data_IF_715218951367
#
_entry.id   IF_715218951367
#
_cell.length_a   1.000
_cell.length_b   1.000
_cell.length_c   1.000
_cell.angle_alpha   90.00
_cell.angle_beta   90.00
_cell.angle_gamma   90.00
#
_symmetry.space_group_name_H-M   'P 1'
#
loop_
_entity.id
_entity.type
_entity.pdbx_description
1 polymer ?
#
# COMPACT_ATOMS: atom_id res chain seq x y z
N UNK A 1 -5.92 10.80 19.45
CA UNK A 1 -4.63 9.99 19.78
C UNK A 1 -5.39 8.38 18.59
N UNK A 2 -4.55 8.52 17.58
CA UNK A 2 -4.41 7.20 17.30
C UNK A 2 -4.00 6.48 17.27
N UNK A 3 -4.32 5.57 18.15
CA UNK A 3 -3.07 4.46 18.17
C UNK A 3 -2.65 3.68 17.03
N UNK A 4 -0.95 4.52 17.12
CA UNK A 4 -0.31 3.76 15.47
C UNK A 4 -0.45 2.56 16.24
N UNK A 5 -1.32 1.15 15.75
CA UNK A 5 -1.02 0.02 15.92
C UNK A 5 0.37 -0.31 15.46
N UNK A 6 0.83 -1.07 15.60
CA UNK A 6 2.20 -1.52 15.72
C UNK A 6 1.89 -3.29 14.56
N UNK A 7 2.41 -3.25 13.16
CA UNK A 7 1.81 -4.12 12.54
C UNK A 7 2.71 -5.55 13.51
N UNK A 8 1.77 -6.10 13.56
CA UNK A 8 2.30 -7.27 14.94
C UNK A 8 3.12 -8.42 13.94
N UNK A 9 4.25 -8.59 13.73
CA UNK A 9 5.15 -9.86 12.92
C UNK A 9 4.12 -11.11 12.92
N UNK A 10 3.71 -11.52 13.58
CA UNK A 10 2.68 -12.38 13.27
C UNK A 10 1.75 -12.29 12.51
N UNK A 11 1.33 -11.01 11.95
CA UNK A 11 0.02 -10.46 11.43
C UNK A 11 0.46 -10.70 9.83
N UNK A 12 1.26 -9.81 9.80
CA UNK A 12 2.54 -9.59 8.54
C UNK A 12 2.75 -11.34 7.97
N UNK A 13 3.40 -12.11 8.63
CA UNK A 13 3.32 -13.69 8.01
C UNK A 13 2.47 -14.37 7.53
N UNK A 14 1.16 -13.51 8.18
CA UNK A 14 -0.11 -14.18 7.59
C UNK A 14 -0.25 -13.47 6.33
N UNK A 15 -0.38 -12.36 6.19
CA UNK A 15 -0.41 -11.80 4.92
C UNK A 15 0.53 -12.03 3.88
N UNK A 16 1.92 -12.45 3.82
CA UNK A 16 2.67 -13.21 3.33
C UNK A 16 2.03 -14.41 2.42
N UNK A 17 1.84 -15.40 3.48
CA UNK A 17 0.88 -16.73 3.05
C UNK A 17 -0.03 -16.89 2.20
N UNK A 18 -1.13 -15.87 2.45
CA UNK A 18 -2.49 -15.41 1.96
C UNK A 18 -1.85 -14.76 0.31
N UNK A 19 -0.97 -13.53 0.43
CA UNK A 19 0.08 -13.18 -1.20
C UNK A 19 0.37 -14.47 -2.46
N UNK A 20 1.40 -15.19 -1.38
CA UNK A 20 1.73 -16.59 -1.99
C UNK A 20 0.89 -17.66 -2.60
N UNK A 21 -0.74 -17.65 -2.05
CA UNK A 21 -1.27 -18.47 -2.01
C UNK A 21 -2.23 -17.58 -3.22
N UNK A 22 -2.39 -16.56 -3.78
CA UNK A 22 -2.71 -15.89 -4.41
C UNK A 22 -1.86 -15.43 -5.75
N UNK A 23 -0.75 -15.52 -5.39
CA UNK A 23 0.02 -15.36 -6.97
C UNK A 23 -0.03 -15.96 -8.09
N UNK A 24 -0.46 -16.89 -8.26
CA UNK A 24 -1.47 -17.84 -9.60
C UNK A 24 -2.31 -17.18 -10.31
N UNK A 25 -3.29 -16.61 -9.11
CA UNK A 25 -4.40 -16.45 -9.70
C UNK A 25 -4.03 -14.67 -10.13
N UNK A 26 -3.16 -13.85 -9.37
CA UNK A 26 -2.61 -12.53 -9.12
C UNK A 26 -2.30 -12.10 -10.89
N UNK A 27 -1.66 -13.45 -11.13
CA UNK A 27 -1.03 -13.46 -12.84
C UNK A 27 -2.39 -13.92 -13.57
N UNK A 28 -3.03 -14.69 -13.54
CA UNK A 28 -3.69 -15.64 -14.90
C UNK A 28 -4.95 -14.09 -14.71
N UNK A 29 -5.82 -13.82 -13.54
CA UNK A 29 -6.52 -12.50 -13.57
C UNK A 29 -6.55 -11.02 -13.85
N UNK A 30 -5.05 -10.89 -13.63
CA UNK A 30 -4.31 -9.32 -13.86
C UNK A 30 -5.14 -8.64 -13.21
N UNK A 31 -5.40 -9.24 -11.79
CA UNK A 31 -5.49 -8.35 -10.30
C UNK A 31 -5.33 -9.27 -9.35
N UNK A 32 -5.73 -8.13 -8.31
CA UNK A 32 -5.34 -8.78 -7.30
C UNK A 32 -6.86 -8.50 -6.54
N UNK A 33 -7.32 -10.14 -5.89
CA UNK A 33 -8.20 -10.56 -5.22
C UNK A 33 -8.40 -8.97 -3.60
N UNK A 34 -9.64 -9.21 -4.02
CA UNK A 34 -10.16 -7.77 -3.07
C UNK A 34 -10.06 -7.80 -1.61
N UNK A 35 -10.23 -9.41 -1.23
CA UNK A 35 -10.56 -9.96 -0.07
C UNK A 35 -9.05 -9.93 0.59
N UNK A 36 -7.78 -10.19 -0.02
CA UNK A 36 -6.86 -9.90 -0.16
C UNK A 36 -6.11 -8.58 0.57
N UNK A 37 -6.77 -7.55 -0.47
CA UNK A 37 -6.15 -6.14 -0.42
C UNK A 37 -7.40 -5.41 1.15
N UNK A 38 -8.33 -5.69 1.19
CA UNK A 38 -9.08 -5.41 2.32
C UNK A 38 -8.37 -6.01 3.51
N UNK A 39 -7.82 -6.87 3.72
CA UNK A 39 -7.48 -7.57 4.78
C UNK A 39 -5.51 -6.79 4.64
N UNK A 40 -5.32 -6.35 3.99
CA UNK A 40 -4.05 -5.66 3.79
C UNK A 40 -4.34 -4.01 4.40
N UNK A 41 -5.59 -3.17 4.05
CA UNK A 41 -5.72 -2.11 4.64
C UNK A 41 -6.51 -2.41 5.52
N UNK A 42 -6.95 -3.36 6.07
CA UNK A 42 -7.43 -2.87 7.77
C UNK A 42 -6.38 -3.61 8.71
N UNK A 43 -4.91 -3.69 8.04
CA UNK A 43 -3.73 -3.77 8.63
C UNK A 43 -2.66 -2.43 8.90
N UNK A 44 -3.11 -1.47 7.75
CA UNK A 44 -2.69 -0.43 7.84
C UNK A 44 -1.37 -0.59 6.66
N UNK A 45 -1.81 -1.41 6.49
CA UNK A 45 -0.17 -1.67 5.34
C UNK A 45 -0.19 -0.78 3.67
N UNK A 46 -0.95 0.05 3.83
CA UNK A 46 -1.37 1.08 2.87
C UNK A 46 -0.94 2.55 3.31
N UNK A 47 -0.56 3.01 4.35
CA UNK A 47 -0.35 3.76 5.21
C UNK A 47 0.91 3.90 5.77
N UNK A 48 1.84 3.37 5.72
CA UNK A 48 3.30 3.03 6.17
C UNK A 48 4.27 4.16 5.75
N UNK A 49 4.49 4.51 5.07
CA UNK A 49 4.91 5.98 4.34
C UNK A 49 4.39 7.28 4.45
N UNK A 50 2.63 7.23 4.65
CA UNK A 50 2.11 8.15 5.02
C UNK A 50 2.12 9.22 6.61
N UNK A 51 2.68 10.26 6.14
CA UNK A 51 3.33 11.37 7.39
C UNK A 51 2.29 11.31 8.69
N UNK A 52 2.62 11.12 10.20
CA UNK A 52 1.65 11.04 11.08
C UNK A 52 0.71 12.10 10.82
N UNK A 53 0.86 13.26 10.35
CA UNK A 53 0.03 14.56 10.49
C UNK A 53 -1.17 14.32 9.22
N UNK A 54 -1.11 13.12 9.06
CA UNK A 54 -1.78 12.93 7.62
C UNK A 54 -2.62 11.49 7.83
N UNK A 55 -2.25 11.32 9.19
CA UNK A 55 -2.97 9.84 9.48
C UNK A 55 -2.00 8.44 9.39
N UNK A 56 -0.88 8.76 8.68
CA UNK A 56 -0.41 7.61 8.44
C UNK A 56 0.74 7.18 9.72
N UNK A 57 1.56 5.85 9.16
CA UNK A 57 2.56 5.51 10.27
C UNK A 57 3.79 6.07 10.29
N UNK A 58 4.59 7.00 9.21
CA UNK A 58 5.35 7.11 9.29
C UNK A 58 6.92 6.52 9.41
N UNK A 59 6.48 5.18 8.88
CA UNK A 59 7.80 4.23 9.25
C UNK A 59 9.02 4.27 8.82
N UNK A 60 9.93 3.59 9.37
CA UNK A 60 11.46 3.69 8.95
C UNK A 60 11.51 3.53 7.68
N UNK A 61 12.26 3.84 6.95
CA UNK A 61 12.27 3.40 5.25
C UNK A 61 13.57 1.95 4.64
N UNK A 62 13.96 1.80 6.01
CA UNK A 62 14.85 0.40 6.18
C UNK A 62 14.14 -0.38 6.44
N UNK A 63 12.87 -0.60 7.23
CA UNK A 63 11.86 -1.16 7.68
C UNK A 63 11.13 -1.54 6.48
N UNK A 64 10.72 -0.67 6.14
CA UNK A 64 9.36 -0.75 5.04
C UNK A 64 10.39 -1.59 3.80
N UNK A 65 11.47 -1.56 3.44
CA UNK A 65 12.45 -1.94 2.52
C UNK A 65 11.99 -3.52 2.77
N UNK A 66 12.29 -4.06 3.57
CA UNK A 66 12.61 -5.23 4.48
C UNK A 66 10.58 -6.02 3.42
N UNK A 67 10.21 -4.97 4.40
CA UNK A 67 8.51 -5.36 4.29
C UNK A 67 8.39 -5.71 2.17
N UNK A 68 8.68 -4.59 1.89
CA UNK A 68 8.52 -4.75 0.23
C UNK A 68 9.34 -5.56 -0.51
N UNK A 69 10.69 -6.27 0.02
CA UNK A 69 11.04 -7.15 -0.57
C UNK A 69 10.74 -8.90 0.13
N UNK A 70 10.09 -8.90 1.63
CA UNK A 70 9.49 -9.90 2.05
C UNK A 70 8.00 -10.28 0.55
N UNK A 71 7.36 -9.41 0.51
CA UNK A 71 6.47 -9.27 -0.30
C UNK A 71 6.78 -9.85 -2.13
N UNK A 72 7.41 -9.00 -2.37
CA UNK A 72 8.60 -9.55 -3.26
C UNK A 72 9.20 -10.62 -4.21
N UNK A 73 9.41 -11.13 -3.04
CA UNK A 73 9.85 -12.64 -2.67
C UNK A 73 8.47 -13.89 -2.74
N UNK A 74 7.10 -13.47 -2.68
CA UNK A 74 6.14 -14.43 -2.77
C UNK A 74 5.43 -14.06 -3.78
N UNK A 75 5.35 -12.40 -4.23
CA UNK A 75 4.64 -11.89 -5.55
C UNK A 75 5.01 -10.42 -5.91
N UNK A 76 5.79 -10.17 -6.98
CA UNK A 76 6.26 -9.04 -7.83
C UNK A 76 5.23 -8.39 -7.77
N UNK A 77 3.90 -8.71 -8.80
CA UNK A 77 2.76 -7.77 -8.80
C UNK A 77 1.91 -7.10 -7.69
N UNK A 78 2.46 -7.98 -6.54
CA UNK A 78 1.89 -7.19 -5.34
C UNK A 78 2.73 -6.61 -4.41
N UNK A 79 3.76 -6.98 -4.78
CA UNK A 79 4.87 -5.94 -4.32
C UNK A 79 5.19 -4.51 -4.89
N UNK A 80 4.70 -4.43 -6.34
CA UNK A 80 4.86 -3.53 -6.86
C UNK A 80 3.65 -2.54 -6.46
N UNK A 81 2.01 -3.07 -6.55
CA UNK A 81 1.34 -2.43 -6.45
C UNK A 81 1.59 -1.41 -4.68
N UNK A 82 1.77 -2.21 -3.95
CA UNK A 82 2.10 -1.69 -2.42
C UNK A 82 2.84 -0.94 -2.57
N UNK A 83 4.18 -1.24 -2.93
CA UNK A 83 5.32 -0.31 -3.55
C UNK A 83 4.79 0.99 -3.59
N UNK A 84 4.20 1.38 -4.64
CA UNK A 84 3.45 2.04 -5.60
C UNK A 84 2.73 3.32 -4.76
N UNK A 85 1.63 2.64 -4.22
CA UNK A 85 0.95 3.37 -3.11
C UNK A 85 1.52 3.75 -1.82
N UNK A 86 2.63 3.19 -0.95
CA UNK A 86 2.73 3.60 -0.04
C UNK A 86 4.04 4.40 -0.16
N UNK A 87 5.11 4.80 -1.45
CA UNK A 87 5.68 5.72 -2.13
C UNK A 87 4.88 6.54 -2.26
N UNK A 88 4.02 7.05 -3.20
CA UNK A 88 2.70 8.21 -3.21
C UNK A 88 2.35 8.73 -2.15
N UNK A 89 1.91 7.98 -0.85
CA UNK A 89 2.01 8.76 0.65
C UNK A 89 3.18 9.61 0.88
N UNK A 90 4.57 9.69 0.58
CA UNK A 90 5.53 10.79 1.16
C UNK A 90 4.86 11.84 0.17
N UNK A 91 3.76 12.12 -1.16
CA UNK A 91 3.33 13.32 -1.60
C UNK A 91 2.55 14.00 -0.63
N UNK A 92 2.23 13.53 0.33
CA UNK A 92 1.37 14.64 1.35
C UNK A 92 2.51 15.70 2.05
N UNK A 93 3.49 15.05 2.24
CA UNK A 93 4.45 16.04 2.93
C UNK A 93 5.03 16.96 1.95
N UNK A 94 4.93 17.07 0.52
CA UNK A 94 4.78 18.18 -0.43
C UNK A 94 3.74 18.19 -0.67
N UNK A 95 2.87 18.65 -0.68
CA UNK A 95 1.26 19.17 -0.89
C UNK A 95 0.93 20.60 0.00
N UNK A 96 0.17 21.08 -0.14
CA UNK A 96 -0.62 21.97 1.23
C UNK A 96 -1.15 20.60 2.28
N UNK A 97 -1.54 21.20 3.16
CA UNK A 97 -1.96 20.37 4.83
C UNK A 97 -3.20 19.99 4.66
N UNK A 98 -4.10 21.02 3.94
CA UNK A 98 -5.76 20.53 3.86
C UNK A 98 -5.84 19.89 2.71
N UNK A 99 -4.81 19.84 1.70
CA UNK A 99 -5.41 18.87 0.69
C UNK A 99 -4.28 17.22 0.69
N UNK A 100 -3.94 16.82 1.38
CA UNK A 100 -2.83 15.85 2.34
C UNK A 100 -4.17 15.06 3.10
N UNK A 101 -4.82 16.24 4.13
CA UNK A 101 -5.68 15.72 5.00
C UNK A 101 -7.05 15.18 3.88
N UNK A 102 -7.26 16.11 3.01
CA UNK A 102 -8.65 15.53 1.94
C UNK A 102 -8.10 14.00 1.71
N UNK A 103 -7.00 14.17 0.63
CA UNK A 103 -6.93 12.98 0.07
C UNK A 103 -6.89 11.48 1.35
N UNK A 104 -6.37 11.88 2.56
CA UNK A 104 -6.07 10.76 2.94
C UNK A 104 -6.73 10.89 4.10
N UNK A 105 -7.95 11.46 4.44
CA UNK A 105 -9.19 11.46 5.13
C UNK A 105 -9.88 9.84 5.33
N UNK A 106 -9.78 9.46 4.46
CA UNK A 106 -10.27 8.03 4.58
C UNK A 106 -9.44 6.72 4.68
N UNK A 107 -9.88 6.29 5.57
CA UNK A 107 -8.26 5.08 6.02
C UNK A 107 -8.22 4.50 5.09
N UNK A 108 -9.06 4.02 4.09
CA UNK A 108 -8.98 2.76 2.98
C UNK A 108 -8.54 3.57 2.08
N UNK A 109 -8.46 4.53 2.23
CA UNK A 109 -7.35 4.93 0.36
C UNK A 109 -5.61 4.39 0.11
N UNK A 110 -6.51 3.89 -0.78
CA UNK A 110 -4.86 3.36 -1.48
C UNK A 110 -5.17 4.25 -2.86
N UNK A 111 -3.49 5.16 -2.89
CA UNK A 111 -3.67 5.93 -4.53
C UNK A 111 -2.82 5.37 -5.02
N UNK A 112 -2.84 5.71 -6.28
CA UNK A 112 -1.95 5.52 -7.04
C UNK A 112 -1.94 6.62 -8.84
N UNK A 113 -0.55 6.59 -8.99
CA UNK A 113 -0.67 7.68 -10.84
C UNK A 113 -0.93 6.33 -11.80
N UNK A 114 -1.53 7.29 -12.49
CA UNK A 114 -1.65 6.50 -14.02
C UNK A 114 -1.77 7.61 -15.43
N UNK A 115 -1.60 7.34 -16.61
CA UNK A 115 -2.07 7.92 -17.59
C UNK A 115 -3.08 8.72 -17.16
N UNK A 116 -3.29 10.10 -17.83
CA UNK A 116 -4.68 10.75 -17.34
C UNK A 116 -5.82 9.86 -18.02
N UNK A 117 -7.06 10.22 -17.50
CA UNK A 117 -8.08 9.08 -18.19
C UNK A 117 -8.77 9.42 -19.70
N UNK A 118 -8.22 10.49 -20.15
CA UNK A 118 -7.98 10.63 -21.48
C UNK A 118 -6.78 10.65 -22.13
N UNK A 119 -5.93 9.75 -21.64
CA UNK A 119 -4.70 9.24 -22.78
C UNK A 119 -5.05 7.80 -23.53
N UNK A 120 -4.79 8.14 -24.85
CA UNK A 120 -5.35 7.35 -26.02
C UNK A 120 -3.53 6.13 -25.90
N UNK A 121 -4.14 4.82 -25.14
CA UNK A 121 -2.75 4.34 -25.97
C UNK A 121 -3.05 3.78 -27.08
N UNK A 122 -1.60 4.49 -28.03
CA UNK A 122 -1.60 3.98 -29.25
C UNK A 122 -0.77 2.39 -29.08
N UNK A 123 -0.91 1.53 -29.63
CA UNK A 123 -0.35 0.25 -30.15
C UNK A 123 1.04 0.50 -30.41
#
# INVERSE_FOLDING_TARGET
>A
MIETETIRTQDFQAILARIAEASQSINDERQIPQDLIDAMVGQGLFRLLVPASAGGSEMDFIEYLAMTEAIATVDGSMAWCFNQNNVLGTMASLMPESLATEVWSDLDAIVCNGPPQYATVTP
#
